data_IF_803161238772
#
_entry.id   IF_803161238772
#
_cell.length_a   1.000
_cell.length_b   1.000
_cell.length_c   1.000
_cell.angle_alpha   90.00
_cell.angle_beta   90.00
_cell.angle_gamma   90.00
#
_symmetry.space_group_name_H-M   'P 1'
#
loop_
_entity.id
_entity.type
_entity.pdbx_description
1 polymer ?
#
# COMPACT_ATOMS: atom_id res chain seq x y z
N UNK A 1 9.48 -1.44 4.74
CA UNK A 1 10.44 -0.99 4.12
C UNK A 1 10.67 0.54 4.16
N UNK A 2 12.09 0.78 4.53
CA UNK A 2 12.82 2.18 4.67
C UNK A 2 12.64 2.95 3.37
N UNK A 3 12.63 3.80 3.00
CA UNK A 3 13.55 4.88 1.75
C UNK A 3 14.04 5.70 2.85
N UNK A 4 15.42 6.30 2.12
CA UNK A 4 15.91 7.66 1.65
C UNK A 4 16.07 8.25 0.93
N UNK A 5 15.06 9.53 0.96
CA UNK A 5 15.10 10.65 0.13
C UNK A 5 16.01 11.45 0.28
N UNK A 6 17.08 11.55 0.96
CA UNK A 6 18.44 12.42 0.11
C UNK A 6 18.09 14.53 -0.05
N UNK A 7 16.57 14.49 0.14
CA UNK A 7 16.08 16.15 -0.01
C UNK A 7 16.31 16.97 1.26
N UNK A 8 15.87 18.17 1.28
CA UNK A 8 15.66 19.45 2.12
C UNK A 8 13.97 18.81 2.59
N UNK A 9 13.51 18.51 4.14
CA UNK A 9 12.96 17.91 4.66
C UNK A 9 11.69 18.70 4.53
N UNK A 10 11.83 20.17 4.39
CA UNK A 10 10.99 21.06 4.13
C UNK A 10 10.49 21.13 2.69
N UNK A 11 11.23 20.53 1.64
CA UNK A 11 10.75 20.48 0.23
C UNK A 11 9.76 19.25 -0.25
N UNK A 12 10.46 18.33 0.69
CA UNK A 12 9.47 16.80 0.54
C UNK A 12 7.99 17.13 1.29
N UNK A 13 8.07 17.54 2.83
CA UNK A 13 6.72 17.96 3.11
C UNK A 13 6.00 19.00 1.89
N UNK A 14 6.47 20.28 1.66
CA UNK A 14 5.29 20.61 0.98
C UNK A 14 5.17 20.07 -0.40
N UNK A 15 5.96 19.04 -0.98
CA UNK A 15 5.82 18.26 -2.53
C UNK A 15 4.48 17.31 -1.98
N UNK A 16 4.82 16.72 -0.74
CA UNK A 16 3.83 15.51 -0.47
C UNK A 16 2.39 16.15 0.29
N UNK A 17 2.51 17.47 0.94
CA UNK A 17 1.05 18.43 1.00
C UNK A 17 0.49 18.51 -0.28
N UNK A 18 1.15 18.89 -1.33
CA UNK A 18 0.56 19.25 -2.68
C UNK A 18 0.20 18.23 -3.39
N UNK A 19 0.72 17.47 -3.67
CA UNK A 19 0.62 16.00 -4.23
C UNK A 19 -0.47 15.18 -3.45
N UNK A 20 -1.18 15.54 -1.94
CA UNK A 20 -2.44 15.16 -1.49
C UNK A 20 -3.36 15.45 -1.10
N UNK A 21 -3.83 14.73 -1.33
CA UNK A 21 -5.71 14.88 -0.73
C UNK A 21 -6.22 14.41 0.58
N UNK A 22 -6.58 15.15 1.38
CA UNK A 22 -6.57 15.55 2.76
C UNK A 22 -7.92 14.40 2.94
N UNK A 23 -7.46 13.34 3.81
CA UNK A 23 -8.99 12.42 4.26
C UNK A 23 -8.64 12.81 5.82
N UNK A 24 -9.90 12.72 6.67
CA UNK A 24 -10.41 12.95 7.80
C UNK A 24 -10.21 11.09 8.77
N UNK A 25 -10.70 10.18 7.56
CA UNK A 25 -10.91 9.10 7.51
C UNK A 25 -9.55 8.68 7.87
N UNK A 26 -9.50 7.48 8.93
CA UNK A 26 -8.05 6.22 9.09
C UNK A 26 -7.46 5.72 7.46
N UNK A 27 -6.71 6.00 7.04
CA UNK A 27 -5.97 5.75 5.75
C UNK A 27 -6.23 3.85 5.80
N UNK A 28 -6.07 2.95 6.78
CA UNK A 28 -6.14 2.33 6.97
C UNK A 28 -7.63 1.52 6.11
N UNK A 29 -8.95 2.35 6.50
CA UNK A 29 -10.01 1.94 6.80
C UNK A 29 -10.96 2.90 5.38
N UNK A 30 -9.73 3.77 4.81
CA UNK A 30 -10.53 4.69 3.65
C UNK A 30 -10.56 3.96 2.39
N UNK A 31 -11.62 4.36 1.82
CA UNK A 31 -11.69 4.07 0.91
C UNK A 31 -10.59 4.82 -0.16
N UNK A 32 -9.35 4.72 -1.04
CA UNK A 32 -8.89 4.99 -1.85
C UNK A 32 -8.87 5.15 -3.36
N UNK A 33 -9.77 4.26 -3.72
CA UNK A 33 -10.53 4.66 -4.84
C UNK A 33 -10.92 6.37 -5.34
N UNK A 34 -10.87 6.56 -6.36
CA UNK A 34 -11.72 7.90 -6.97
C UNK A 34 -11.40 7.46 -8.63
N UNK A 35 -13.03 7.89 -9.01
CA UNK A 35 -13.42 8.09 -10.23
C UNK A 35 -13.01 9.25 -10.97
N UNK A 36 -12.59 10.32 -10.45
CA UNK A 36 -12.01 11.33 -10.96
C UNK A 36 -10.57 11.48 -9.99
N UNK A 37 -9.67 11.39 -11.21
CA UNK A 37 -8.73 11.68 -10.77
C UNK A 37 -7.47 13.43 -11.06
N UNK A 38 -7.68 13.57 -9.88
CA UNK A 38 -7.44 15.26 -10.08
C UNK A 38 -5.71 15.31 -10.42
N UNK A 39 -4.85 15.53 -11.75
CA UNK A 39 -4.04 15.38 -12.35
C UNK A 39 -2.96 15.45 -11.00
N UNK A 40 -2.80 16.51 -10.16
CA UNK A 40 -2.15 17.16 -9.53
C UNK A 40 -2.07 16.75 -8.26
N UNK A 41 -3.23 15.55 -8.14
CA UNK A 41 -3.15 14.78 -6.83
C UNK A 41 -3.31 13.12 -6.59
N UNK A 42 -2.09 13.37 -6.65
CA UNK A 42 -1.36 11.71 -6.87
C UNK A 42 -2.11 10.64 -5.27
N UNK A 43 -1.89 11.34 -4.30
CA UNK A 43 -2.18 10.65 -3.14
C UNK A 43 -3.51 10.96 -1.86
N UNK A 44 -3.88 10.46 -0.95
CA UNK A 44 -4.48 10.97 -0.30
C UNK A 44 -3.62 10.57 1.06
N UNK A 45 -4.09 11.83 1.76
CA UNK A 45 -3.07 12.06 3.11
C UNK A 45 -4.26 11.62 4.25
N UNK A 46 -3.62 11.35 5.44
CA UNK A 46 -3.88 12.08 6.38
C UNK A 46 -2.65 12.64 7.87
N UNK A 47 -2.98 13.46 8.15
CA UNK A 47 -2.23 14.29 9.01
C UNK A 47 -2.35 13.87 10.63
N UNK A 48 -1.65 14.08 11.69
CA UNK A 48 -1.20 13.62 13.14
C UNK A 48 -0.53 14.71 13.52
N UNK A 49 -0.38 14.95 14.31
CA UNK A 49 0.54 16.28 15.39
C UNK A 49 1.94 15.28 15.42
N UNK A 50 2.52 14.01 14.98
CA UNK A 50 3.38 13.51 14.87
C UNK A 50 4.18 13.02 13.75
N UNK A 51 2.70 12.80 12.55
CA UNK A 51 3.04 11.50 11.41
C UNK A 51 2.20 12.17 10.19
N UNK A 52 2.88 12.39 9.06
CA UNK A 52 2.24 12.29 7.73
C UNK A 52 1.65 11.08 7.07
N UNK A 53 1.02 10.35 6.99
CA UNK A 53 0.21 8.99 6.59
C UNK A 53 -0.54 9.14 4.99
N UNK A 54 0.33 8.65 3.75
CA UNK A 54 -0.38 8.60 2.60
C UNK A 54 -0.52 7.48 2.18
N UNK A 55 -1.42 7.11 1.31
CA UNK A 55 -1.36 6.04 0.29
C UNK A 55 -1.93 6.38 -1.17
N UNK A 56 -1.49 5.65 -2.16
CA UNK A 56 -1.89 5.77 -3.50
C UNK A 56 -3.24 6.12 -3.32
N UNK A 57 -3.91 7.54 -4.41
CA UNK A 57 -5.57 6.86 -5.08
C UNK A 57 -5.02 5.86 -6.21
N UNK A 58 -6.38 5.21 -6.14
CA UNK A 58 -6.20 4.10 -6.78
C UNK A 58 -7.49 4.26 -7.93
N UNK A 59 -7.29 3.67 -9.23
CA UNK A 59 -8.50 3.58 -10.31
C UNK A 59 -9.61 3.09 -9.90
N UNK A 60 -10.72 2.49 -10.01
CA UNK A 60 -11.94 1.52 -9.79
C UNK A 60 -11.43 0.07 -9.52
N UNK A 61 -10.85 -0.14 -10.77
CA UNK A 61 -10.54 -1.39 -11.17
C UNK A 61 -9.15 -1.51 -10.07
N UNK A 62 -8.72 -0.35 -9.63
CA UNK A 62 -7.50 -0.88 -8.26
C UNK A 62 -8.29 -1.39 -7.15
N UNK A 63 -9.34 -1.27 -6.69
CA UNK A 63 -9.72 -1.87 -5.46
C UNK A 63 -9.81 -3.18 -4.90
N UNK A 64 -9.06 -4.30 -5.78
CA UNK A 64 -9.09 -5.40 -5.34
C UNK A 64 -7.27 -5.41 -5.27
N UNK A 65 -6.83 -4.26 -5.59
CA UNK A 65 -5.09 -4.49 -5.13
C UNK A 65 -5.20 -3.99 -3.50
N UNK A 66 -4.38 -4.34 -2.32
CA UNK A 66 -4.36 -4.11 -1.56
C UNK A 66 -3.72 -2.85 -1.43
N UNK A 67 -4.03 -1.53 0.03
CA UNK A 67 -3.25 -0.57 0.30
C UNK A 67 -2.27 -0.94 0.59
N UNK A 68 -1.66 0.08 0.30
CA UNK A 68 -0.34 0.22 0.55
C UNK A 68 -0.42 1.87 1.50
N UNK A 69 0.13 2.08 2.64
CA UNK A 69 0.06 3.13 3.29
C UNK A 69 2.14 4.02 3.61
N UNK A 70 2.41 4.67 3.01
CA UNK A 70 3.57 5.18 3.23
C UNK A 70 3.43 6.72 4.60
N UNK A 71 4.51 6.34 5.39
CA UNK A 71 4.45 7.30 6.63
C UNK A 71 5.74 7.91 6.71
N UNK A 72 5.29 9.42 6.55
CA UNK A 72 6.32 10.65 7.18
C UNK A 72 6.29 10.40 8.70
N UNK A 73 7.46 11.15 9.46
CA UNK A 73 7.57 11.18 10.74
C UNK A 73 7.93 12.82 10.74
N UNK A 74 7.38 13.55 11.22
CA UNK A 74 7.28 15.39 11.04
C UNK A 74 8.76 15.76 11.66
N UNK A 75 9.48 14.55 12.60
CA UNK A 75 10.85 15.23 12.96
C UNK A 75 11.99 14.72 12.18
N UNK A 76 11.19 13.68 11.26
CA UNK A 76 12.48 13.39 9.82
C UNK A 76 11.62 12.64 8.65
N UNK A 77 11.65 13.47 7.76
CA UNK A 77 10.83 13.60 6.61
C UNK A 77 11.91 12.69 5.32
N UNK A 78 12.84 12.80 5.84
CA UNK A 78 13.92 11.92 4.65
C UNK A 78 13.58 10.04 4.63
N UNK A 79 13.21 9.65 5.87
CA UNK A 79 12.91 8.19 5.98
C UNK A 79 11.29 7.65 6.10
N UNK A 80 11.16 7.56 4.53
CA UNK A 80 9.58 7.12 5.00
C UNK A 80 9.21 5.67 5.29
N UNK A 81 8.13 5.22 5.91
CA UNK A 81 7.96 3.42 6.13
C UNK A 81 7.00 3.11 5.11
N UNK A 82 7.61 2.57 3.91
CA UNK A 82 6.09 1.92 3.64
C UNK A 82 6.03 0.35 4.41
N UNK A 83 4.37 0.26 4.63
CA UNK A 83 3.78 -0.97 5.13
C UNK A 83 2.15 -1.27 4.46
N UNK A 84 2.17 -2.28 4.73
CA UNK A 84 0.66 -2.91 4.09
C UNK A 84 -0.47 -2.42 5.26
N UNK A 85 -1.41 -2.12 4.53
CA UNK A 85 -2.83 -1.33 5.32
C UNK A 85 -3.44 -2.79 6.17
N UNK A 86 -3.91 -2.49 7.05
CA UNK A 86 -4.84 -3.06 7.83
C UNK A 86 -5.33 -4.58 7.19
N UNK A 87 -6.58 -4.54 6.22
CA UNK A 87 -7.03 -4.95 5.01
C UNK A 87 -5.75 -6.29 4.89
N UNK A 88 -5.13 -5.40 4.27
CA UNK A 88 -4.04 -6.38 2.77
C UNK A 88 -3.32 -7.11 4.21
N UNK A 89 -3.02 -6.74 5.32
CA UNK A 89 -2.68 -7.78 6.36
C UNK A 89 -3.38 -8.68 6.72
N UNK A 90 -3.95 -8.62 7.12
CA UNK A 90 -5.52 -9.47 7.74
C UNK A 90 -6.00 -10.62 6.68
N UNK A 91 -5.79 -10.13 5.33
CA UNK A 91 -6.31 -11.26 4.47
C UNK A 91 -5.08 -11.85 4.26
N UNK A 92 -3.93 -11.67 4.00
CA UNK A 92 -2.79 -12.31 3.86
C UNK A 92 -2.66 -13.10 5.32
N UNK A 93 -2.82 -12.89 6.45
CA UNK A 93 -2.84 -13.97 7.47
C UNK A 93 -3.72 -14.61 7.38
N UNK A 94 -5.32 -14.46 6.93
CA UNK A 94 -5.86 -15.66 6.68
C UNK A 94 -5.97 -16.23 5.90
N UNK A 95 -5.06 -16.18 4.72
CA UNK A 95 -4.84 -16.55 3.71
C UNK A 95 -3.90 -18.10 4.45
N UNK A 96 -2.85 -17.58 5.07
CA UNK A 96 -1.88 -18.43 5.59
C UNK A 96 -2.72 -19.53 6.95
N UNK A 97 -3.55 -19.09 7.44
CA UNK A 97 -4.15 -19.95 8.22
C UNK A 97 -5.26 -20.94 7.46
N UNK A 98 -5.66 -20.59 6.55
CA UNK A 98 -6.14 -21.77 5.89
C UNK A 98 -5.32 -22.46 4.72
N UNK A 99 -4.07 -21.91 4.88
CA UNK A 99 -2.92 -22.61 3.68
C UNK A 99 -2.14 -23.64 4.49
N UNK A 100 -2.12 -23.44 6.52
CA UNK A 100 -1.59 -24.33 7.12
C UNK A 100 -2.78 -25.39 7.02
N UNK A 101 -3.98 -25.19 7.64
CA UNK A 101 -5.10 -26.15 7.91
C UNK A 101 -5.70 -27.02 6.47
N UNK A 102 -5.32 -26.54 5.52
CA UNK A 102 -5.47 -27.42 4.11
C UNK A 102 -3.86 -28.43 4.37
N UNK A 103 -2.72 -28.03 4.70
CA UNK A 103 -1.75 -28.63 5.22
C UNK A 103 -2.26 -30.11 5.75
N UNK A 104 -2.68 -29.27 7.19
CA UNK A 104 -3.10 -30.70 8.07
C UNK A 104 -3.70 -31.52 7.77
N UNK A 105 -4.79 -31.27 7.25
CA UNK A 105 -5.88 -31.46 5.92
C UNK A 105 -5.17 -32.63 5.43
N UNK A 106 -4.71 -32.69 4.27
CA UNK A 106 -3.42 -33.39 3.22
C UNK A 106 -2.68 -34.31 4.11
N UNK A 107 -2.12 -34.04 5.37
CA UNK A 107 -1.41 -34.98 6.01
C UNK A 107 -2.52 -36.05 7.20
N UNK A 108 -3.22 -35.28 7.30
CA UNK A 108 -4.17 -36.88 8.05
C UNK A 108 -4.96 -37.42 6.62
N UNK A 109 -5.68 -36.78 5.63
CA UNK A 109 -6.47 -37.84 4.81
C UNK A 109 -5.59 -38.29 3.93
N UNK A 110 -4.56 -38.28 3.48
CA UNK A 110 -3.55 -38.87 2.51
C UNK A 110 -4.04 -38.59 0.87
N UNK A 111 -4.81 -37.71 1.10
CA UNK A 111 -5.48 -37.29 -0.45
C UNK A 111 -5.27 -36.41 -1.04
N UNK A 112 -4.85 -36.08 -2.06
CA UNK A 112 -4.74 -35.04 -2.78
C UNK A 112 -5.98 -34.90 -3.14
N UNK A 113 -6.81 -33.68 -3.06
CA UNK A 113 -7.86 -32.62 -3.38
C UNK A 113 -7.86 -31.42 -3.99
N UNK A 114 -8.89 -31.26 -4.98
CA UNK A 114 -8.94 -29.95 -5.54
C UNK A 114 -8.77 -28.62 -4.85
N UNK A 115 -9.35 -28.71 -3.34
CA UNK A 115 -9.13 -27.89 -2.50
C UNK A 115 -7.75 -27.01 -2.56
N UNK A 116 -7.03 -28.43 -2.78
CA UNK A 116 -5.43 -27.85 -2.65
C UNK A 116 -5.12 -26.82 -4.11
N UNK A 117 -5.46 -27.21 -5.52
CA UNK A 117 -4.97 -26.39 -6.13
C UNK A 117 -5.66 -25.14 -6.24
N UNK A 118 -7.07 -25.11 -5.47
CA UNK A 118 -7.82 -23.58 -5.48
C UNK A 118 -6.98 -22.92 -4.26
N UNK A 119 -6.49 -22.93 -3.48
CA UNK A 119 -5.51 -22.30 -2.39
C UNK A 119 -4.78 -21.99 -2.79
N UNK A 120 -3.52 -22.85 -3.78
CA UNK A 120 -1.96 -22.40 -4.17
C UNK A 120 -2.83 -21.46 -4.95
N UNK A 121 -3.74 -21.57 -6.23
CA UNK A 121 -3.83 -20.55 -7.21
C UNK A 121 -4.62 -19.23 -6.67
N UNK A 122 -5.04 -18.85 -5.67
CA UNK A 122 -5.68 -17.84 -4.57
C UNK A 122 -4.50 -17.32 -3.98
N UNK A 123 -3.47 -17.84 -3.69
CA UNK A 123 -2.20 -17.29 -2.45
C UNK A 123 -1.32 -16.64 -3.46
N UNK A 124 -1.10 -17.49 -4.68
CA UNK A 124 -0.51 -17.15 -5.83
C UNK A 124 -1.11 -15.69 -6.22
N UNK A 125 -2.36 -15.53 -6.90
CA UNK A 125 -3.33 -14.35 -7.04
C UNK A 125 -3.20 -13.08 -6.21
N UNK A 126 -3.17 -13.52 -4.91
CA UNK A 126 -3.40 -12.54 -3.72
C UNK A 126 -1.58 -11.94 -3.62
N UNK A 127 -0.86 -12.70 -3.87
CA UNK A 127 0.98 -12.28 -3.40
C UNK A 127 0.76 -11.57 -4.91
N UNK A 128 0.40 -12.05 -5.99
CA UNK A 128 0.55 -11.16 -7.25
C UNK A 128 -0.16 -9.49 -7.20
N UNK A 129 -1.06 -9.68 -6.72
CA UNK A 129 -1.80 -8.38 -6.49
C UNK A 129 -1.21 -7.09 -5.66
N UNK A 130 -0.41 -7.45 -4.48
CA UNK A 130 0.30 -7.20 -3.56
C UNK A 130 1.43 -6.60 -4.52
N UNK A 131 2.17 -7.78 -5.31
CA UNK A 131 3.59 -7.38 -6.15
C UNK A 131 2.70 -5.85 -7.07
N UNK A 132 1.82 -5.91 -7.72
CA UNK A 132 1.46 -5.43 -8.23
C UNK A 132 1.26 -3.89 -8.11
N UNK A 133 0.48 -3.91 -6.69
CA UNK A 133 0.19 -2.64 -6.42
C UNK A 133 1.59 -2.35 -5.80
N UNK A 134 2.52 -2.49 -5.43
CA UNK A 134 4.28 -1.93 -4.84
C UNK A 134 5.00 -1.65 -5.73
N UNK A 135 4.76 -2.10 -7.13
CA UNK A 135 4.93 -2.01 -8.50
C UNK A 135 4.39 -0.25 -8.54
N UNK A 136 3.13 -0.07 -8.52
CA UNK A 136 2.64 0.95 -9.09
C UNK A 136 2.78 2.08 -8.15
N UNK A 137 3.09 1.76 -7.03
CA UNK A 137 3.06 2.80 -5.58
C UNK A 137 4.49 3.19 -5.30
N UNK A 138 5.69 2.56 -6.39
CA UNK A 138 6.86 2.47 -6.53
C UNK A 138 7.14 3.62 -7.31
N UNK A 139 6.47 3.59 -8.95
CA UNK A 139 6.28 4.45 -9.45
C UNK A 139 5.69 5.62 -9.07
N UNK A 140 4.35 5.29 -8.66
CA UNK A 140 4.04 6.76 -8.13
C UNK A 140 4.88 7.76 -7.27
N UNK A 141 5.35 6.98 -6.60
CA UNK A 141 6.49 7.76 -5.33
C UNK A 141 7.47 8.51 -5.96
N UNK A 142 8.16 7.61 -7.25
CA UNK A 142 8.91 8.25 -8.21
C UNK A 142 8.52 9.50 -9.19
N UNK A 143 7.61 9.54 -9.61
CA UNK A 143 6.66 10.44 -9.94
C UNK A 143 6.99 12.00 -8.93
N UNK A 144 6.50 11.89 -7.53
CA UNK A 144 6.52 12.61 -6.72
C UNK A 144 8.53 12.66 -6.23
N UNK A 145 9.18 12.49 -6.54
CA UNK A 145 10.74 12.40 -6.14
C UNK A 145 10.80 13.64 -7.06
N UNK A 146 10.54 12.88 -8.41
CA UNK A 146 10.44 13.86 -9.79
C UNK A 146 10.09 15.41 -9.64
N UNK A 147 8.98 15.15 -9.36
CA UNK A 147 8.39 16.59 -8.91
C UNK A 147 9.16 17.52 -7.82
N UNK A 148 9.79 16.50 -6.70
CA UNK A 148 10.81 17.01 -5.62
C UNK A 148 11.92 17.85 -6.38
N UNK A 149 12.37 17.31 -6.98
CA UNK A 149 13.93 17.47 -8.08
C UNK A 149 13.17 18.84 -8.91
N UNK A 150 12.40 18.99 -9.19
CA UNK A 150 11.85 19.97 -10.73
C UNK A 150 11.56 20.96 -9.78
N UNK A 151 11.69 21.27 -8.70
CA UNK A 151 11.57 22.69 -7.64
C UNK A 151 12.60 22.92 -6.94
N UNK A 152 13.71 22.62 -7.56
CA UNK A 152 15.05 23.32 -7.31
C UNK A 152 15.19 24.23 -8.57
#
# INVERSE_FOLDING_TARGET
MKLNLNFEGAKIENAVRNSSKKKTIILDLADTTSWHREEDKLFYGRETKKKLKISRIKPPIGRFLPNLIIKFNKTDFQNPTIRLGFFGYFFMVFLMILFIALIVRIILDKSFNEDVIYMIVITLLSTGLFFIEYSLTKLTLNKLIKRIENQN
#
